data_IF_713565156512
#
_entry.id   IF_713565156512
#
_cell.length_a   1.000
_cell.length_b   1.000
_cell.length_c   1.000
_cell.angle_alpha   90.00
_cell.angle_beta   90.00
_cell.angle_gamma   90.00
#
_symmetry.space_group_name_H-M   'P 1'
#
loop_
_entity.id
_entity.type
_entity.pdbx_description
1 polymer ?
#
# COMPACT_ATOMS: atom_id res chain seq x y z
N UNK A 1 -17.69 21.06 -12.30
CA UNK A 1 -15.80 21.06 -12.84
C UNK A 1 -14.78 20.85 -11.62
N UNK A 2 -15.36 22.17 -10.66
CA UNK A 2 -14.08 21.93 -9.88
C UNK A 2 -13.82 20.95 -8.64
N UNK A 3 -15.12 20.26 -8.69
CA UNK A 3 -15.02 18.84 -7.29
C UNK A 3 -14.25 17.58 -8.15
N UNK A 4 -14.83 17.25 -9.14
CA UNK A 4 -13.98 16.09 -10.14
C UNK A 4 -12.46 16.66 -9.79
N UNK A 5 -11.72 17.60 -10.36
CA UNK A 5 -10.52 17.77 -10.53
C UNK A 5 -9.78 17.62 -9.20
N UNK A 6 -10.53 18.42 -7.92
CA UNK A 6 -9.94 18.28 -6.77
C UNK A 6 -9.95 16.83 -6.26
N UNK A 7 -10.90 15.87 -6.42
CA UNK A 7 -10.73 14.32 -6.19
C UNK A 7 -9.81 13.77 -6.90
N UNK A 8 -9.85 13.98 -8.04
CA UNK A 8 -8.53 13.21 -8.78
C UNK A 8 -7.09 13.90 -8.36
N UNK A 9 -7.17 15.11 -8.05
CA UNK A 9 -5.48 15.55 -7.42
C UNK A 9 -5.52 15.13 -6.10
N UNK A 10 -6.77 14.56 -5.10
CA UNK A 10 -6.32 14.44 -4.35
C UNK A 10 -5.81 13.02 -4.19
N UNK A 11 -6.97 12.08 -5.22
CA UNK A 11 -6.28 10.55 -5.49
C UNK A 11 -4.97 10.24 -5.88
N UNK A 12 -4.43 11.45 -6.54
CA UNK A 12 -2.71 11.54 -7.15
C UNK A 12 -1.73 11.99 -6.16
N UNK A 13 -2.23 12.64 -5.46
CA UNK A 13 -0.96 13.08 -4.41
C UNK A 13 -1.17 12.52 -3.05
N UNK A 14 -1.89 11.40 -2.46
CA UNK A 14 -2.08 10.62 -1.60
C UNK A 14 -0.90 9.92 -1.61
N UNK A 15 0.48 10.26 -0.25
CA UNK A 15 1.66 9.59 -0.50
C UNK A 15 1.24 7.68 -0.13
N UNK A 16 0.13 7.39 0.74
CA UNK A 16 -0.44 6.21 0.76
C UNK A 16 -0.82 5.56 -0.83
N UNK A 17 -0.24 4.69 -1.03
CA UNK A 17 -0.61 3.85 -2.20
C UNK A 17 -2.01 3.40 -2.25
N UNK A 18 -2.95 3.80 -3.14
CA UNK A 18 -4.51 3.63 -3.54
C UNK A 18 -5.05 2.89 -4.55
N UNK A 19 -5.21 2.10 -4.45
CA UNK A 19 -6.34 0.48 -5.76
C UNK A 19 -7.20 0.41 -5.35
N UNK A 20 -7.95 1.01 -6.64
CA UNK A 20 -9.65 0.18 -6.73
C UNK A 20 -10.01 -0.71 -7.44
N UNK A 21 -9.97 -1.52 -7.03
CA UNK A 21 -10.46 -3.34 -7.75
C UNK A 21 -11.83 -3.49 -7.70
N UNK A 22 -12.03 -3.91 -9.28
CA UNK A 22 -13.57 -4.33 -9.29
C UNK A 22 -13.71 -5.94 -8.37
N UNK A 23 -14.94 -6.16 -8.44
CA UNK A 23 -15.23 -8.08 -7.83
C UNK A 23 -14.76 -9.15 -8.33
N UNK A 24 -14.16 -8.88 -9.92
CA UNK A 24 -13.43 -9.76 -10.17
C UNK A 24 -11.76 -9.77 -10.05
N UNK A 25 -11.26 -8.93 -9.18
CA UNK A 25 -10.03 -8.52 -8.93
C UNK A 25 -9.23 -7.77 -9.78
N UNK A 26 -10.04 -7.15 -10.85
CA UNK A 26 -9.18 -6.25 -12.07
C UNK A 26 -8.95 -4.96 -11.43
N UNK A 27 -8.06 -4.04 -11.31
CA UNK A 27 -7.66 -3.14 -11.09
C UNK A 27 -8.04 -2.11 -11.58
N UNK A 28 -9.18 -1.57 -11.24
CA UNK A 28 -9.80 0.02 -12.06
C UNK A 28 -9.22 1.12 -12.09
N UNK A 29 -8.56 1.35 -10.84
CA UNK A 29 -7.73 2.75 -10.82
C UNK A 29 -6.59 2.19 -9.68
N UNK A 30 -5.53 3.40 -9.97
CA UNK A 30 -4.22 2.84 -9.11
C UNK A 30 -3.63 4.61 -9.36
N UNK A 31 -3.57 4.87 -7.66
CA UNK A 31 -2.65 5.90 -7.79
C UNK A 31 -1.14 6.12 -8.10
N UNK A 32 -0.26 7.03 -8.29
CA UNK A 32 1.11 7.61 -8.45
C UNK A 32 1.93 6.51 -7.81
N UNK A 33 1.20 6.97 -6.32
CA UNK A 33 2.08 6.09 -5.19
C UNK A 33 2.08 4.77 -5.28
N UNK A 34 1.24 4.24 -5.54
CA UNK A 34 0.99 2.97 -5.79
C UNK A 34 1.52 2.18 -6.86
N UNK A 35 2.15 3.14 -7.72
CA UNK A 35 2.31 2.73 -8.96
C UNK A 35 3.52 2.79 -8.88
N UNK A 36 4.29 3.80 -7.91
CA UNK A 36 5.65 3.71 -7.56
C UNK A 36 5.90 3.00 -7.18
N UNK A 37 5.97 2.42 -5.68
CA UNK A 37 5.55 1.45 -4.58
C UNK A 37 5.77 0.19 -5.93
N UNK A 38 4.90 -0.96 -6.72
CA UNK A 38 4.74 -1.68 -7.33
C UNK A 38 5.34 -1.89 -8.67
N UNK A 39 5.79 -0.39 -9.03
CA UNK A 39 6.11 -0.37 -9.84
C UNK A 39 5.53 -0.70 -11.66
N UNK A 40 4.63 -0.32 -11.44
CA UNK A 40 3.72 -0.53 -12.06
C UNK A 40 3.65 0.77 -13.38
N UNK A 41 4.00 0.15 -14.81
CA UNK A 41 3.69 0.91 -15.99
C UNK A 41 2.13 1.35 -16.80
N UNK A 42 1.48 2.55 -16.37
CA UNK A 42 0.20 2.44 -17.56
C UNK A 42 0.20 1.91 -18.64
N UNK A 43 0.95 1.39 -19.63
CA UNK A 43 0.66 0.27 -20.09
C UNK A 43 0.07 -1.24 -20.02
N UNK A 44 0.55 -1.53 -18.58
CA UNK A 44 0.63 -2.79 -18.17
C UNK A 44 -1.00 -2.47 -17.10
N UNK A 45 -1.81 -1.45 -16.47
CA UNK A 45 -3.07 -1.03 -16.08
C UNK A 45 -3.88 -1.99 -16.83
N UNK A 46 -3.89 -1.85 -17.72
CA UNK A 46 -5.46 -2.60 -18.63
C UNK A 46 -5.37 -4.36 -18.37
N UNK A 47 -4.22 -5.03 -18.07
CA UNK A 47 -4.40 -6.38 -17.83
C UNK A 47 -3.73 -6.50 -16.48
N UNK A 48 -3.73 -5.91 -15.60
CA UNK A 48 -2.91 -6.16 -14.07
C UNK A 48 -4.08 -6.11 -13.32
N UNK A 49 -3.73 -7.53 -12.47
CA UNK A 49 -4.90 -8.08 -11.57
C UNK A 49 -4.30 -7.25 -9.99
N UNK A 50 -5.10 -7.45 -9.21
CA UNK A 50 -4.53 -7.16 -7.57
C UNK A 50 -3.58 -8.73 -6.96
N UNK A 51 -3.70 -9.63 -7.76
CA UNK A 51 -3.10 -10.95 -7.55
C UNK A 51 -1.63 -10.52 -7.92
N UNK A 52 -1.12 -9.66 -9.27
CA UNK A 52 -0.18 -9.71 -9.68
C UNK A 52 0.82 -8.33 -8.97
N UNK A 53 0.30 -7.88 -8.03
CA UNK A 53 0.97 -6.83 -7.26
C UNK A 53 1.00 -7.49 -5.64
N UNK A 54 0.48 -8.00 -5.27
CA UNK A 54 0.74 -9.13 -3.56
C UNK A 54 0.14 -9.97 -3.96
N UNK A 55 1.63 -10.83 -4.19
CA UNK A 55 1.29 -12.80 -4.21
C UNK A 55 0.51 -13.46 -2.65
N UNK A 56 -0.47 -14.26 -3.06
CA UNK A 56 -0.86 -15.07 -2.39
C UNK A 56 -2.29 -13.98 -1.14
N UNK A 57 -2.13 -12.78 -1.78
CA UNK A 57 -3.24 -11.84 -1.68
C UNK A 57 -4.84 -12.00 -1.24
N UNK A 58 -5.69 -12.45 -0.64
CA UNK A 58 -7.09 -12.01 -0.72
C UNK A 58 -7.51 -11.26 -0.68
N UNK A 59 -7.98 -10.47 -1.97
CA UNK A 59 -8.74 -9.28 -1.69
C UNK A 59 -9.91 -9.49 -2.00
N UNK A 60 -10.50 -10.25 -1.10
CA UNK A 60 -12.11 -10.68 -0.84
C UNK A 60 -12.26 -10.25 0.42
N UNK A 61 -11.03 -10.42 1.41
CA UNK A 61 -11.23 -10.08 2.81
C UNK A 61 -11.69 -8.19 2.81
N UNK A 62 -11.68 -8.33 4.18
CA UNK A 62 -12.10 -6.63 4.29
C UNK A 62 -11.41 -6.67 5.79
N UNK A 63 -9.93 -6.06 5.81
CA UNK A 63 -9.07 -6.16 6.96
C UNK A 63 -8.34 -4.59 7.09
N UNK A 64 -8.30 -4.07 8.34
CA UNK A 64 -7.43 -2.61 8.37
C UNK A 64 -6.13 -3.32 9.01
N UNK A 65 -4.96 -2.03 8.71
CA UNK A 65 -3.50 -2.07 8.58
C UNK A 65 -2.81 -3.69 9.35
N UNK A 66 -3.20 -4.19 8.28
CA UNK A 66 -2.57 -6.28 8.06
C UNK A 66 -1.04 -5.41 7.55
N UNK A 67 -0.33 -5.71 8.92
CA UNK A 67 1.35 -5.77 8.27
C UNK A 67 1.69 -7.09 7.23
N UNK A 68 2.19 -6.67 6.33
CA UNK A 68 3.05 -7.66 5.03
C UNK A 68 4.21 -7.22 5.11
N UNK A 69 4.97 -8.39 4.86
CA UNK A 69 6.35 -8.22 4.16
C UNK A 69 6.67 -8.28 2.88
N UNK A 70 6.91 -7.84 2.25
CA UNK A 70 7.53 -7.64 0.76
C UNK A 70 8.82 -7.88 1.11
N UNK A 71 9.27 -8.66 -0.23
CA UNK A 71 10.73 -8.38 -1.09
C UNK A 71 10.61 -8.28 -2.30
N UNK A 72 11.23 -7.28 -2.96
CA UNK A 72 11.65 -6.76 -4.31
C UNK A 72 12.76 -6.27 -4.79
N UNK A 73 13.32 -6.96 -5.95
CA UNK A 73 14.73 -6.87 -6.19
C UNK A 73 15.45 -6.49 -5.00
N UNK A 74 15.56 -7.56 -4.12
CA UNK A 74 16.37 -7.97 -2.94
C UNK A 74 16.41 -6.24 -1.76
N UNK A 75 15.31 -5.87 -2.41
CA UNK A 75 14.96 -4.85 -0.93
C UNK A 75 13.77 -4.85 -0.35
N UNK A 76 13.65 -5.43 1.10
CA UNK A 76 12.89 -5.90 2.00
C UNK A 76 11.44 -3.80 2.29
N UNK A 77 10.91 -4.32 2.10
CA UNK A 77 9.31 -3.11 2.16
C UNK A 77 8.55 -4.16 3.27
N UNK A 78 8.29 -3.13 4.13
CA UNK A 78 7.34 -3.24 5.08
C UNK A 78 5.61 -2.55 4.90
N UNK A 79 4.78 -3.07 5.01
CA UNK A 79 3.52 -2.53 4.05
C UNK A 79 2.79 -2.73 4.91
N UNK A 80 2.12 -1.47 5.27
CA UNK A 80 0.18 -1.96 6.49
C UNK A 80 -0.77 -1.87 5.01
N UNK A 81 -1.29 -3.08 4.58
CA UNK A 81 -2.30 -2.74 4.08
C UNK A 81 -3.60 -2.71 4.45
N UNK A 82 -4.82 -2.00 4.05
CA UNK A 82 -6.39 -2.17 4.60
C UNK A 82 -6.78 -2.34 3.75
N UNK A 83 -8.05 -2.59 3.27
CA UNK A 83 -9.29 -3.17 2.41
C UNK A 83 -10.29 -3.13 3.01
N UNK A 84 -11.35 -2.11 1.71
CA UNK A 84 -12.59 -1.91 2.46
C UNK A 84 -13.61 -1.98 1.22
N UNK A 85 -14.99 -2.68 1.50
CA UNK A 85 -15.67 -2.90 0.40
C UNK A 85 -16.37 -1.63 -0.25
N UNK A 86 -16.13 -1.53 -1.53
CA UNK A 86 -16.96 -0.24 -2.09
C UNK A 86 -18.64 -1.25 -2.43
N UNK A 87 -19.57 -0.38 -2.03
CA UNK A 87 -20.93 -0.38 -2.17
C UNK A 87 -22.02 0.13 -2.51
N UNK A 88 -22.61 0.03 -3.49
CA UNK A 88 -23.76 1.00 -3.81
C UNK A 88 -24.69 0.19 -3.68
N UNK A 89 -26.33 0.75 -3.09
CA UNK A 89 -27.68 0.47 -3.12
C UNK A 89 -27.59 -1.04 -2.55
N UNK A 90 -26.83 -1.38 -2.18
CA UNK A 90 -26.44 -3.33 -1.30
C UNK A 90 -25.32 -4.35 -2.00
N UNK A 91 -25.24 -3.72 -3.17
CA UNK A 91 -24.45 -4.11 -4.53
C UNK A 91 -23.17 -3.58 -4.35
N UNK A 92 -22.19 -4.84 -4.24
CA UNK A 92 -20.79 -4.74 -4.12
C UNK A 92 -20.13 -4.45 -5.28
N UNK A 93 -19.56 -3.13 -5.59
CA UNK A 93 -18.51 -2.57 -7.00
C UNK A 93 -17.46 -2.66 -6.98
N UNK A 94 -16.93 -2.97 -5.45
CA UNK A 94 -15.06 -3.44 -6.04
C UNK A 94 -14.76 -3.54 -4.06
N UNK A 95 -13.33 -2.99 -4.55
CA UNK A 95 -12.81 -2.85 -3.11
C UNK A 95 -11.93 -1.68 -3.23
N UNK A 96 -11.26 -0.89 -1.80
CA UNK A 96 -10.88 0.14 -2.07
C UNK A 96 -9.59 -0.56 -0.95
N UNK A 97 -8.06 -0.45 -1.47
CA UNK A 97 -6.68 -0.98 -0.92
C UNK A 97 -6.24 0.31 -0.92
N UNK A 98 -5.72 0.22 0.61
CA UNK A 98 -4.81 1.20 1.13
C UNK A 98 -3.25 0.50 1.22
N UNK A 99 -2.50 0.97 0.71
CA UNK A 99 -1.24 0.38 1.24
C UNK A 99 0.02 1.28 1.31
N UNK A 100 0.39 1.32 2.82
CA UNK A 100 1.13 2.41 3.33
C UNK A 100 2.29 1.61 3.49
N UNK A 101 3.49 2.23 3.10
CA UNK A 101 4.72 1.87 3.13
C UNK A 101 5.36 2.49 4.66
N UNK A 102 5.65 1.70 5.22
CA UNK A 102 6.38 2.13 6.64
C UNK A 102 7.99 1.79 6.97
N UNK A 103 8.70 1.26 5.56
CA UNK A 103 9.88 1.08 5.66
C UNK A 103 10.99 1.72 6.65
N UNK A 104 10.76 2.84 5.78
CA UNK A 104 11.75 4.19 6.31
C UNK A 104 11.73 4.09 8.30
N UNK A 105 9.96 4.03 8.97
CA UNK A 105 10.02 4.48 10.09
C UNK A 105 10.51 3.41 10.11
N UNK A 106 10.16 2.17 9.94
CA UNK A 106 10.73 0.80 10.95
C UNK A 106 12.04 0.75 10.68
N UNK A 107 13.23 0.98 10.12
CA UNK A 107 14.22 0.66 9.98
C UNK A 107 15.14 2.57 11.06
N UNK A 108 14.32 3.15 10.71
CA UNK A 108 15.11 4.69 11.63
C UNK A 108 14.66 4.10 13.45
N UNK A 109 13.19 3.41 13.78
CA UNK A 109 13.08 2.97 15.04
C UNK A 109 14.33 1.95 15.27
N UNK A 110 14.58 1.14 14.38
CA UNK A 110 15.25 -0.54 14.68
C UNK A 110 16.96 0.32 14.86
N UNK A 111 17.01 1.19 13.85
CA UNK A 111 18.53 1.71 14.45
C UNK A 111 18.83 2.66 15.59
N UNK A 112 17.39 3.40 15.87
CA UNK A 112 17.44 4.40 17.13
C UNK A 112 17.14 3.31 18.72
N UNK A 113 16.94 1.62 18.34
CA UNK A 113 17.40 1.16 19.59
C UNK A 113 18.41 0.34 19.59
N UNK A 114 19.26 0.36 18.34
CA UNK A 114 20.64 -0.55 18.53
C UNK A 114 21.74 0.58 19.06
N UNK A 115 21.66 2.19 18.84
CA UNK A 115 22.37 2.90 19.19
C UNK A 115 21.99 3.38 20.45
N UNK A 116 21.10 3.06 21.21
CA UNK A 116 20.71 3.36 22.54
C UNK A 116 21.41 2.32 23.28
N UNK A 117 21.23 1.15 22.66
CA UNK A 117 21.74 -0.57 23.95
C UNK A 117 23.20 0.01 23.34
N UNK A 118 23.94 0.65 22.59
CA UNK A 118 25.69 0.79 22.69
C UNK A 118 25.82 2.14 23.57
N UNK A 119 25.06 2.76 23.47
CA UNK A 119 25.29 3.99 24.85
C UNK A 119 25.23 3.80 26.05
N UNK A 120 23.83 2.83 26.41
CA UNK A 120 23.85 1.96 27.78
C UNK A 120 25.07 0.98 28.06
N UNK A 121 25.80 1.15 26.85
CA UNK A 121 26.98 -0.17 27.65
C UNK A 121 27.78 0.52 28.14
N UNK A 122 28.55 1.70 26.75
CA UNK A 122 29.22 2.56 27.27
C UNK A 122 29.36 3.24 28.35
N UNK A 123 27.97 3.84 29.09
CA UNK A 123 27.92 4.08 30.23
C UNK A 123 27.89 2.91 31.37
N UNK A 124 28.25 1.41 31.38
CA UNK A 124 28.40 0.98 32.42
C UNK A 124 29.85 0.49 32.33
N UNK A 125 30.78 0.84 31.35
CA UNK A 125 31.66 0.70 31.33
C UNK A 125 32.58 1.72 31.80
#
# INVERSE_FOLDING_TARGET
MGEEKAARNLFENILDGIIVVSPDGNIIQINESAKTLFHVQDAELRHLRMSDLLDNHDYTETYQNREIEMEREGNKRFLSVSQSTIEEYGVQLGKLIIVRDFTEIRQAAEEMKHLQAELQKAQKM
#
